data_IF_141486254078
#
_entry.id   IF_141486254078
#
_cell.length_a   1.000
_cell.length_b   1.000
_cell.length_c   1.000
_cell.angle_alpha   90.00
_cell.angle_beta   90.00
_cell.angle_gamma   90.00
#
_symmetry.space_group_name_H-M   'P 1'
#
loop_
_entity.id
_entity.type
_entity.pdbx_description
1 polymer ?
#
# COMPACT_ATOMS: atom_id res chain seq x y z
N UNK A 1 -23.24 4.01 -30.86
CA UNK A 1 -22.59 4.70 -31.35
C UNK A 1 -21.83 5.31 -30.03
N UNK A 2 -20.22 5.71 -30.00
CA UNK A 2 -19.76 6.95 -29.05
C UNK A 2 -19.88 7.18 -27.32
N UNK A 3 -19.66 5.97 -26.46
CA UNK A 3 -19.11 6.05 -25.47
C UNK A 3 -17.84 6.52 -24.76
N UNK A 4 -16.95 5.60 -25.82
CA UNK A 4 -15.34 5.58 -26.00
C UNK A 4 -14.37 6.71 -26.16
N UNK A 5 -15.55 8.14 -26.24
CA UNK A 5 -14.61 9.35 -26.63
C UNK A 5 -14.79 10.20 -24.66
N UNK A 6 -15.96 9.86 -23.79
CA UNK A 6 -15.72 10.78 -22.50
C UNK A 6 -14.35 10.51 -21.72
N UNK A 7 -14.42 9.21 -21.71
CA UNK A 7 -13.27 8.81 -20.73
C UNK A 7 -11.61 9.53 -21.62
N UNK A 8 -11.49 9.38 -22.15
CA UNK A 8 -10.14 10.94 -22.78
C UNK A 8 -10.68 12.06 -22.59
N UNK A 9 -11.28 12.13 -22.24
CA UNK A 9 -11.65 14.05 -22.59
C UNK A 9 -11.43 14.22 -20.71
N UNK A 10 -11.80 13.37 -19.98
CA UNK A 10 -11.39 13.71 -18.22
C UNK A 10 -10.12 13.26 -17.88
N UNK A 11 -9.13 13.00 -19.05
CA UNK A 11 -7.81 13.15 -18.43
C UNK A 11 -7.65 13.88 -19.28
N UNK A 12 -7.49 15.16 -20.07
CA UNK A 12 -7.05 16.24 -20.20
C UNK A 12 -7.36 17.49 -19.55
N UNK A 13 -8.43 17.38 -19.11
CA UNK A 13 -8.49 18.62 -18.08
C UNK A 13 -8.09 19.28 -16.71
N UNK A 14 -7.11 20.04 -16.55
CA UNK A 14 -6.42 20.56 -15.70
C UNK A 14 -5.02 19.59 -14.37
N UNK A 15 -5.31 18.38 -14.61
CA UNK A 15 -3.81 18.22 -14.08
C UNK A 15 -3.24 18.39 -14.06
N UNK A 16 -2.29 19.27 -15.03
CA UNK A 16 -1.15 19.80 -15.84
C UNK A 16 -0.82 21.13 -15.07
N UNK A 17 -1.53 21.75 -14.43
CA UNK A 17 -0.69 22.56 -13.46
C UNK A 17 -0.31 22.83 -11.88
N UNK A 18 0.56 21.84 -11.52
CA UNK A 18 1.45 22.09 -10.82
C UNK A 18 2.30 21.88 -10.84
N UNK A 19 3.80 23.21 -10.35
CA UNK A 19 4.98 23.48 -11.05
C UNK A 19 5.87 22.09 -9.99
N UNK A 20 6.49 21.38 -10.95
CA UNK A 20 7.19 20.52 -10.54
C UNK A 20 8.21 20.79 -9.12
N UNK A 21 7.86 19.55 -8.33
CA UNK A 21 8.87 19.74 -7.61
C UNK A 21 10.91 19.26 -7.95
N UNK A 22 11.47 19.85 -7.41
CA UNK A 22 12.48 20.17 -7.98
C UNK A 22 13.46 18.89 -7.11
N UNK A 23 13.61 17.64 -8.26
CA UNK A 23 14.40 16.40 -8.08
C UNK A 23 15.96 17.09 -8.29
N UNK A 24 16.22 16.10 -6.77
CA UNK A 24 17.42 17.05 -6.22
C UNK A 24 18.58 15.90 -6.87
N UNK A 25 19.10 16.42 -8.09
CA UNK A 25 19.87 15.37 -8.83
C UNK A 25 21.23 15.30 -8.19
N UNK A 26 21.33 14.06 -7.51
CA UNK A 26 22.45 13.61 -6.80
C UNK A 26 23.96 13.42 -8.45
N UNK A 27 24.62 14.28 -8.49
CA UNK A 27 25.87 14.01 -9.13
C UNK A 27 25.98 12.32 -9.30
N UNK A 28 26.13 11.75 -10.28
CA UNK A 28 27.12 10.53 -10.44
C UNK A 28 28.58 11.09 -10.29
N UNK A 29 29.33 11.01 -9.34
CA UNK A 29 30.85 10.73 -8.88
C UNK A 29 31.23 9.70 -8.26
N UNK A 30 32.31 8.57 -9.00
CA UNK A 30 32.96 7.65 -8.44
C UNK A 30 32.82 7.60 -6.75
N UNK A 31 32.40 6.71 -5.99
CA UNK A 31 32.48 6.51 -4.81
C UNK A 31 33.43 5.60 -4.57
N UNK A 32 34.48 5.88 -3.77
CA UNK A 32 35.31 5.08 -2.89
C UNK A 32 34.30 4.14 -1.90
N UNK A 33 35.13 2.69 -1.97
CA UNK A 33 34.34 1.85 -0.98
C UNK A 33 33.77 2.12 0.03
N UNK A 34 34.84 3.08 1.11
CA UNK A 34 34.88 3.27 2.35
C UNK A 34 33.37 4.51 2.61
N UNK A 35 32.68 5.11 1.37
CA UNK A 35 31.90 6.14 1.46
C UNK A 35 30.46 5.63 1.16
N UNK A 36 30.40 4.46 0.85
CA UNK A 36 29.49 3.48 0.78
C UNK A 36 28.90 3.18 1.82
N UNK A 37 29.76 2.54 2.17
CA UNK A 37 29.90 2.03 3.66
C UNK A 37 29.22 2.86 4.98
N UNK A 38 29.79 3.87 4.96
CA UNK A 38 29.24 4.86 5.72
C UNK A 38 27.82 5.51 5.44
N UNK A 39 27.43 5.57 4.70
CA UNK A 39 26.05 6.03 3.57
C UNK A 39 25.36 4.68 4.04
N UNK A 40 25.30 3.96 3.64
CA UNK A 40 24.27 2.99 4.24
C UNK A 40 24.23 2.63 5.75
N UNK A 41 24.79 3.15 6.87
CA UNK A 41 25.09 2.74 8.30
C UNK A 41 24.11 4.52 8.26
N UNK A 42 24.48 5.49 7.73
CA UNK A 42 23.29 6.92 7.93
C UNK A 42 22.20 6.46 7.52
N UNK A 43 21.57 5.87 6.46
CA UNK A 43 20.48 5.13 6.29
C UNK A 43 19.54 4.15 6.90
N UNK A 44 20.26 3.31 8.03
CA UNK A 44 20.06 2.46 9.00
C UNK A 44 19.62 3.68 10.13
N UNK A 45 20.84 4.44 10.28
CA UNK A 45 20.23 5.71 11.81
C UNK A 45 19.22 6.26 11.57
N UNK A 46 18.71 6.45 9.81
CA UNK A 46 17.80 7.42 9.73
C UNK A 46 16.45 6.53 9.99
N UNK A 47 16.47 5.44 9.39
CA UNK A 47 15.34 4.34 9.70
C UNK A 47 14.93 4.35 10.96
N UNK A 48 16.00 3.94 11.90
CA UNK A 48 15.96 3.65 13.27
C UNK A 48 15.43 4.69 13.91
N UNK A 49 15.64 5.96 13.66
CA UNK A 49 15.27 7.08 14.21
C UNK A 49 13.63 7.66 14.11
N UNK A 50 13.56 6.86 12.88
CA UNK A 50 11.76 7.01 12.08
C UNK A 50 10.83 5.65 12.43
N UNK A 51 11.44 4.59 13.12
CA UNK A 51 11.06 3.79 13.62
C UNK A 51 10.93 3.79 15.79
N UNK A 52 12.10 4.24 15.87
CA UNK A 52 11.57 4.88 17.34
C UNK A 52 11.17 6.48 17.60
N UNK A 53 10.43 7.47 16.40
CA UNK A 53 9.46 8.00 16.29
C UNK A 53 8.11 7.36 16.54
N UNK A 54 7.86 6.65 15.40
CA UNK A 54 6.72 6.10 15.30
C UNK A 54 5.95 5.03 16.68
N UNK A 55 7.23 4.44 17.31
CA UNK A 55 6.95 3.68 17.95
C UNK A 55 6.44 4.32 19.46
N UNK A 56 7.60 5.31 19.63
CA UNK A 56 6.88 6.69 20.81
C UNK A 56 5.41 7.04 20.72
N UNK A 57 5.08 7.56 19.46
CA UNK A 57 3.90 8.10 19.06
C UNK A 57 2.58 7.07 19.04
N UNK A 58 3.00 5.78 18.69
CA UNK A 58 1.90 4.67 19.47
C UNK A 58 1.84 4.60 20.70
N UNK A 59 2.85 4.18 21.32
CA UNK A 59 2.86 4.37 22.66
C UNK A 59 1.83 5.72 23.80
N UNK A 60 2.53 6.60 22.96
CA UNK A 60 1.17 8.13 23.52
C UNK A 60 -0.05 7.80 23.37
N UNK A 61 -0.23 7.28 22.06
CA UNK A 61 -1.84 6.83 22.05
C UNK A 61 -2.55 5.87 22.46
N UNK A 62 -1.81 4.49 23.46
CA UNK A 62 -2.46 3.69 23.69
C UNK A 62 -2.40 2.74 22.75
N UNK A 63 -1.78 2.62 21.60
CA UNK A 63 -1.76 1.96 20.78
C UNK A 63 -0.14 0.80 20.84
N UNK A 64 -0.61 -0.40 19.89
CA UNK A 64 0.31 -1.61 19.85
C UNK A 64 1.26 -0.38 19.03
N UNK A 65 2.57 -0.45 19.52
CA UNK A 65 4.01 -0.10 19.04
C UNK A 65 4.42 -0.96 17.92
N UNK A 66 4.05 -1.95 17.68
CA UNK A 66 4.72 -3.57 16.65
C UNK A 66 4.39 -3.42 15.65
N UNK A 67 4.48 -3.76 14.88
CA UNK A 67 3.69 -4.65 13.65
C UNK A 67 2.51 -5.19 13.81
N UNK A 68 1.48 -5.16 13.57
CA UNK A 68 0.30 -6.38 13.62
C UNK A 68 0.33 -7.49 13.70
N UNK A 69 0.04 -8.65 14.01
CA UNK A 69 0.40 -10.23 14.00
C UNK A 69 -1.31 -11.02 13.13
N UNK A 70 -1.25 -11.23 11.87
CA UNK A 70 -2.41 -11.88 11.45
C UNK A 70 -2.45 -13.01 12.63
N UNK A 71 -1.81 -14.15 12.88
CA UNK A 71 -2.35 -15.09 13.57
C UNK A 71 -3.25 -14.78 14.65
N UNK A 72 -2.66 -13.85 15.24
CA UNK A 72 -3.13 -13.56 16.42
C UNK A 72 -4.69 -12.60 16.21
N UNK A 73 -5.08 -11.53 15.13
CA UNK A 73 -6.24 -11.36 14.48
C UNK A 73 -7.14 -12.59 13.86
N UNK A 74 -6.59 -13.50 13.37
CA UNK A 74 -7.55 -14.49 13.23
C UNK A 74 -7.60 -15.60 14.26
N UNK A 75 -7.39 -15.28 15.38
CA UNK A 75 -7.77 -16.64 16.63
C UNK A 75 -9.04 -15.69 16.94
N UNK A 76 -9.89 -17.21 16.87
CA UNK A 76 -10.86 -16.96 16.82
C UNK A 76 -12.27 -17.13 15.45
N UNK A 77 -11.62 -16.67 14.29
CA UNK A 77 -11.84 -16.07 13.43
C UNK A 77 -12.54 -17.57 12.40
N UNK A 78 -13.70 -17.37 11.65
CA UNK A 78 -13.66 -17.86 10.77
C UNK A 78 -13.52 -17.53 9.43
N UNK A 79 -12.33 -18.86 8.74
CA UNK A 79 -11.82 -18.40 7.45
C UNK A 79 -12.55 -19.20 6.61
N UNK A 80 -13.36 -19.11 5.87
CA UNK A 80 -14.00 -19.74 4.81
C UNK A 80 -13.93 -20.28 3.20
N UNK A 81 -12.55 -19.51 3.26
CA UNK A 81 -12.26 -19.79 1.83
C UNK A 81 -10.46 -19.41 1.73
N UNK A 82 -9.73 -19.63 0.89
CA UNK A 82 -8.13 -19.24 1.09
C UNK A 82 -8.15 -18.89 -0.59
N UNK A 83 -7.78 -18.16 -1.22
CA UNK A 83 -7.92 -17.75 -2.69
C UNK A 83 -6.52 -17.37 -2.78
N UNK A 84 -5.67 -18.12 -3.86
CA UNK A 84 -4.30 -17.41 -4.36
C UNK A 84 -4.58 -16.60 -5.42
N UNK A 85 -4.24 -14.88 -5.39
CA UNK A 85 -4.00 -14.18 -6.56
C UNK A 85 -3.20 -13.64 -7.13
N UNK A 86 -2.02 -14.74 -6.57
CA UNK A 86 -0.82 -14.75 -7.89
C UNK A 86 0.28 -13.64 -7.31
N UNK A 87 1.14 -12.88 -8.38
CA UNK A 87 1.70 -11.72 -8.19
C UNK A 87 0.59 -10.15 -8.75
N UNK A 88 0.87 -9.49 -7.21
CA UNK A 88 -0.03 -8.82 -7.42
C UNK A 88 0.91 -7.56 -6.58
N UNK A 89 0.48 -6.19 -7.07
CA UNK A 89 1.85 -4.59 -7.22
C UNK A 89 0.92 -4.24 -5.64
N UNK A 90 1.50 -4.64 -4.32
CA UNK A 90 0.35 -4.21 -2.97
C UNK A 90 0.35 -2.81 -2.67
N UNK A 91 -0.66 -1.88 -2.60
CA UNK A 91 -0.09 -0.83 -2.11
C UNK A 91 0.40 -0.73 -1.23
N UNK A 92 1.49 -0.34 -0.50
CA UNK A 92 2.87 0.01 0.66
C UNK A 92 2.10 0.45 1.77
N UNK A 93 1.56 1.36 1.83
CA UNK A 93 0.08 1.93 3.13
C UNK A 93 -0.65 0.46 3.50
N UNK A 94 -0.86 -0.08 2.64
CA UNK A 94 -2.23 -1.44 2.81
C UNK A 94 -0.97 -2.42 3.48
N UNK A 95 0.10 -2.55 3.49
CA UNK A 95 0.86 -3.21 4.24
C UNK A 95 0.78 -2.94 5.69
N UNK A 96 -0.13 -3.85 6.44
CA UNK A 96 -0.15 -3.20 7.77
C UNK A 96 1.00 -4.35 9.39
N UNK A 97 1.15 -5.61 8.75
CA UNK A 97 2.04 -6.46 9.60
C UNK A 97 2.19 -7.25 9.33
N UNK A 98 2.86 -8.34 10.06
CA UNK A 98 3.61 -9.60 9.74
C UNK A 98 1.97 -10.87 9.81
N UNK A 99 2.80 -12.34 9.53
CA UNK A 99 1.88 -13.66 9.11
C UNK A 99 2.21 -13.62 10.76
N UNK A 100 2.80 -13.84 11.66
CA UNK A 100 3.54 -14.45 12.89
C UNK A 100 4.27 -13.59 13.69
N UNK A 101 4.25 -14.03 14.98
CA UNK A 101 4.98 -12.84 16.10
C UNK A 101 6.40 -13.42 16.06
N UNK A 102 6.93 -13.93 14.96
CA UNK A 102 8.66 -14.73 15.45
C UNK A 102 9.43 -12.96 15.29
N UNK A 103 9.30 -12.18 14.52
CA UNK A 103 10.00 -10.84 14.55
C UNK A 103 8.90 -9.54 14.63
N UNK A 104 8.30 -9.53 14.96
CA UNK A 104 7.29 -8.45 14.78
C UNK A 104 7.81 -7.34 15.84
N UNK A 105 8.66 -7.24 16.62
CA UNK A 105 9.19 -6.54 17.57
C UNK A 105 10.24 -5.99 16.87
N UNK A 106 10.91 -6.34 15.61
CA UNK A 106 12.10 -6.15 15.34
C UNK A 106 11.97 -4.65 14.49
N UNK A 107 10.51 -4.42 14.04
CA UNK A 107 10.03 -3.19 13.31
C UNK A 107 8.76 -2.30 14.53
N UNK A 108 8.77 -1.62 14.22
CA UNK A 108 7.71 0.34 14.92
C UNK A 108 6.64 -0.50 13.54
N UNK A 109 5.22 -0.15 14.08
CA UNK A 109 4.04 -0.11 13.31
C UNK A 109 4.40 0.19 11.73
N UNK A 110 5.01 1.26 11.65
CA UNK A 110 5.31 1.65 10.18
C UNK A 110 6.20 0.69 9.40
N UNK A 111 6.61 -0.40 10.04
CA UNK A 111 7.92 -1.22 9.41
C UNK A 111 9.28 -0.20 9.64
N UNK A 112 9.43 0.49 10.15
CA UNK A 112 11.00 0.95 10.37
C UNK A 112 11.46 -0.02 11.40
N UNK A 113 12.75 -0.24 11.28
CA UNK A 113 13.59 -0.79 12.24
C UNK A 113 13.77 -0.47 13.80
N UNK A 114 13.79 -1.42 14.90
CA UNK A 114 13.80 -0.72 16.09
C UNK A 114 14.96 -1.32 16.66
N UNK A 115 15.91 -2.34 16.11
CA UNK A 115 17.01 -3.39 16.60
C UNK A 115 18.20 -1.58 16.61
N UNK A 116 19.08 -2.07 17.04
CA UNK A 116 20.30 -1.24 17.53
C UNK A 116 21.44 -1.59 15.83
N UNK A 117 22.19 -0.51 15.71
CA UNK A 117 22.88 -0.70 14.30
C UNK A 117 24.28 -1.41 14.17
N UNK A 118 24.12 -2.45 15.84
CA UNK A 118 25.68 -3.26 15.70
C UNK A 118 25.48 -4.88 15.27
N UNK A 119 23.86 -5.00 15.63
CA UNK A 119 23.31 -6.25 15.17
C UNK A 119 22.82 -6.89 13.44
N UNK A 120 23.03 -8.27 13.87
CA UNK A 120 23.13 -8.75 12.08
C UNK A 120 21.66 -8.48 11.14
N UNK A 121 20.57 -7.85 11.81
CA UNK A 121 19.98 -7.47 11.61
C UNK A 121 20.35 -6.00 10.70
N UNK A 122 20.76 -5.34 11.29
CA UNK A 122 20.92 -3.94 10.71
C UNK A 122 22.07 -4.14 9.70
N UNK A 123 22.62 -5.28 10.08
CA UNK A 123 23.97 -5.31 8.23
C UNK A 123 22.73 -5.34 7.23
N UNK A 124 22.03 -6.92 7.52
CA UNK A 124 20.85 -7.02 6.46
C UNK A 124 20.41 -6.37 5.94
N UNK A 125 19.86 -5.24 6.72
CA UNK A 125 19.00 -4.11 6.30
C UNK A 125 19.57 -3.18 5.58
N UNK A 126 20.57 -2.86 5.93
CA UNK A 126 21.90 -2.08 5.19
C UNK A 126 22.14 -2.59 3.45
N UNK A 127 22.25 -3.59 3.56
CA UNK A 127 22.48 -4.48 2.10
C UNK A 127 21.55 -4.10 1.35
N UNK A 128 20.45 -4.46 2.14
CA UNK A 128 19.35 -4.45 1.22
C UNK A 128 18.81 -3.08 0.46
N UNK A 129 19.42 -1.96 1.39
CA UNK A 129 19.29 -0.94 0.50
C UNK A 129 20.46 -0.53 -0.35
N UNK A 130 21.42 -0.93 -0.50
CA UNK A 130 22.35 -0.97 -0.85
C UNK A 130 21.77 -1.62 -2.32
N UNK A 131 21.48 -2.98 -2.50
CA UNK A 131 20.40 -3.66 -3.19
C UNK A 131 19.32 -2.49 -3.91
N UNK A 132 18.91 -1.91 -3.31
CA UNK A 132 17.85 -1.55 -3.73
C UNK A 132 18.30 -0.03 -4.47
N UNK A 133 19.32 0.38 -3.83
CA UNK A 133 20.25 2.01 -4.81
C UNK A 133 20.49 0.94 -6.22
N UNK A 134 21.52 0.41 -6.51
CA UNK A 134 22.47 -0.15 -7.57
C UNK A 134 21.49 -0.84 -8.74
N UNK A 135 20.41 -1.71 -8.11
CA UNK A 135 19.74 -3.12 -9.14
C UNK A 135 18.02 -2.99 -8.52
N UNK A 136 17.39 -2.21 -7.55
CA UNK A 136 16.37 -2.03 -7.48
C UNK A 136 15.53 -3.75 -6.72
N UNK A 137 14.52 -3.66 -5.69
CA UNK A 137 14.48 -4.68 -4.97
C UNK A 137 13.52 -5.36 -5.69
N UNK A 138 13.69 -6.11 -6.40
CA UNK A 138 12.53 -7.06 -7.72
C UNK A 138 12.08 -8.82 -7.16
N UNK A 139 12.66 -9.05 -6.10
CA UNK A 139 11.93 -9.89 -5.53
C UNK A 139 10.74 -10.19 -4.58
N UNK A 140 9.65 -10.21 -5.23
CA UNK A 140 8.55 -10.26 -4.38
C UNK A 140 8.50 -11.10 -2.94
N UNK A 141 7.39 -10.44 -2.23
CA UNK A 141 7.45 -10.58 -0.94
C UNK A 141 6.08 -11.92 -1.20
N UNK A 142 6.19 -12.27 0.36
CA UNK A 142 5.40 -13.71 0.43
C UNK A 142 3.77 -13.10 1.27
N UNK A 143 2.51 -12.50 1.13
CA UNK A 143 1.90 -12.35 2.23
C UNK A 143 0.37 -12.93 2.09
N UNK A 144 -0.10 -12.34 3.01
CA UNK A 144 -1.56 -12.46 3.33
C UNK A 144 -2.24 -11.56 2.77
N UNK A 145 -3.47 -11.66 2.44
CA UNK A 145 -4.62 -9.83 2.25
C UNK A 145 -5.88 -10.69 3.42
N UNK A 146 -5.95 -10.05 4.18
CA UNK A 146 -7.07 -10.32 4.75
C UNK A 146 -8.27 -9.09 5.33
N UNK A 147 -9.44 -9.26 4.60
CA UNK A 147 -10.29 -7.64 5.11
C UNK A 147 -9.21 -5.99 4.51
N UNK A 148 -8.76 -6.59 2.99
CA UNK A 148 -8.66 -5.45 2.20
C UNK A 148 -6.84 -4.77 2.84
N UNK A 149 -6.24 -5.90 4.17
CA UNK A 149 -4.89 -5.23 4.62
C UNK A 149 -4.23 -6.69 4.45
N UNK A 150 -2.91 -6.13 4.41
CA UNK A 150 -1.83 -7.18 3.51
C UNK A 150 -1.11 -7.76 4.77
N UNK A 151 -0.52 -8.67 5.27
CA UNK A 151 -0.26 -9.31 6.18
C UNK A 151 1.27 -10.08 5.78
N UNK A 152 2.34 -9.76 5.92
CA UNK A 152 3.82 -10.26 5.59
C UNK A 152 4.42 -11.79 6.13
N UNK A 153 4.51 -12.61 5.44
CA UNK A 153 4.66 -13.81 5.60
C UNK A 153 6.33 -13.74 5.68
N UNK A 154 6.81 -13.71 4.22
CA UNK A 154 8.59 -13.26 4.08
C UNK A 154 8.58 -11.99 3.35
N UNK A 155 9.34 -10.95 3.57
CA UNK A 155 10.21 -10.16 3.10
C UNK A 155 10.12 -9.06 3.99
N UNK A 156 9.72 -8.99 5.40
CA UNK A 156 9.49 -8.20 5.87
C UNK A 156 10.76 -6.59 6.14
N UNK A 157 12.31 -7.45 6.09
CA UNK A 157 12.68 -5.87 5.65
C UNK A 157 13.05 -5.54 4.28
N UNK A 158 12.64 -6.42 3.33
CA UNK A 158 12.44 -5.45 1.77
C UNK A 158 11.36 -4.70 1.75
N UNK A 159 10.09 -4.69 2.55
CA UNK A 159 8.99 -3.90 2.77
C UNK A 159 9.60 -2.77 3.54
N UNK A 160 10.53 -2.83 5.09
CA UNK A 160 11.33 -1.92 5.34
C UNK A 160 11.75 -1.44 4.54
N UNK A 161 12.97 -1.56 3.83
CA UNK A 161 13.60 -0.41 3.26
C UNK A 161 12.76 0.13 1.83
N UNK A 162 11.51 -0.90 1.38
CA UNK A 162 10.60 -0.07 0.24
C UNK A 162 9.85 1.01 1.20
N UNK A 163 9.44 0.56 2.21
CA UNK A 163 8.73 1.82 2.84
C UNK A 163 9.91 3.24 3.36
N UNK A 164 10.90 2.93 3.49
CA UNK A 164 11.72 4.07 3.90
C UNK A 164 12.37 4.85 2.37
N UNK A 165 12.33 3.85 1.43
CA UNK A 165 12.29 4.93 0.56
C UNK A 165 11.21 5.30 -0.53
N UNK A 166 9.96 5.17 -0.01
CA UNK A 166 8.49 5.71 -0.12
C UNK A 166 7.74 4.90 -1.36
N UNK A 167 8.01 3.78 -1.60
CA UNK A 167 7.68 3.27 -2.64
C UNK A 167 6.45 3.35 -2.37
N UNK A 168 5.40 2.97 -3.91
CA UNK A 168 4.23 3.42 -3.73
C UNK A 168 3.52 1.74 -3.52
N UNK A 169 3.84 1.19 -4.33
CA UNK A 169 3.78 -0.32 -4.21
C UNK A 169 4.76 -1.41 -4.22
N UNK A 170 4.25 -2.53 -3.68
CA UNK A 170 5.19 -3.59 -3.16
C UNK A 170 5.20 -5.01 -4.28
N UNK A 171 5.56 -5.40 -5.04
CA UNK A 171 5.58 -7.10 -5.48
C UNK A 171 5.10 -8.01 -4.67
N UNK A 172 4.23 -8.92 -4.33
CA UNK A 172 4.01 -9.84 -3.84
C UNK A 172 3.35 -10.96 -4.38
N UNK A 173 3.51 -11.97 -4.06
CA UNK A 173 2.40 -13.05 -3.75
C UNK A 173 1.50 -13.36 -2.98
N UNK A 174 0.54 -13.18 -3.10
CA UNK A 174 -0.42 -13.14 -2.21
C UNK A 174 -1.65 -14.43 -1.87
N UNK A 175 -2.00 -14.20 -1.17
CA UNK A 175 -2.93 -15.30 -0.66
C UNK A 175 -4.13 -14.45 0.28
N UNK A 176 -5.43 -14.79 -0.72
CA UNK A 176 -6.64 -13.81 0.32
C UNK A 176 -7.05 -14.87 1.15
N UNK A 177 -7.35 -14.37 2.48
CA UNK A 177 -7.85 -14.92 3.60
C UNK A 177 -9.60 -14.30 3.24
N UNK A 178 -10.44 -15.59 3.51
CA UNK A 178 -12.10 -14.71 3.15
C UNK A 178 -12.26 -14.81 4.34
N UNK A 179 -12.66 -13.85 5.45
CA UNK A 179 -13.46 -14.69 6.63
C UNK A 179 -14.99 -14.62 6.89
N UNK A 180 -15.87 -15.88 6.99
CA UNK A 180 -17.10 -15.85 7.59
C UNK A 180 -17.97 -14.58 7.37
N UNK A 181 -19.32 -14.39 6.64
CA UNK A 181 -19.93 -13.16 6.88
C UNK A 181 -20.46 -12.58 8.12
N UNK A 182 -20.50 -11.44 8.90
CA UNK A 182 -20.57 -11.27 10.07
C UNK A 182 -21.28 -9.97 10.00
N UNK A 183 -21.68 -9.44 10.71
CA UNK A 183 -22.17 -8.01 11.09
C UNK A 183 -21.61 -6.71 11.17
N UNK A 184 -20.31 -6.79 11.05
CA UNK A 184 -19.18 -5.68 11.25
C UNK A 184 -19.41 -5.16 10.02
N UNK A 185 -19.30 -3.47 9.80
CA UNK A 185 -19.24 -2.60 8.64
C UNK A 185 -17.84 -3.29 7.83
N UNK A 186 -16.89 -3.31 8.74
CA UNK A 186 -15.50 -3.60 7.59
C UNK A 186 -16.11 -4.79 6.88
N UNK A 187 -16.30 -6.19 7.66
CA UNK A 187 -16.75 -7.54 6.66
C UNK A 187 -17.94 -7.27 6.04
N UNK A 188 -19.03 -6.08 5.94
CA UNK A 188 -19.72 -6.05 5.00
C UNK A 188 -18.98 -5.01 3.73
N UNK A 189 -18.71 -4.12 4.12
CA UNK A 189 -17.63 -3.57 3.12
C UNK A 189 -16.88 -4.66 2.50
N UNK A 190 -15.66 -5.12 2.81
CA UNK A 190 -15.21 -6.14 2.35
C UNK A 190 -15.94 -6.95 1.37
N UNK A 191 -17.21 -7.67 1.60
CA UNK A 191 -17.79 -8.32 0.75
C UNK A 191 -18.53 -7.99 -0.23
N UNK A 192 -18.63 -6.51 0.12
CA UNK A 192 -19.03 -5.50 -1.49
C UNK A 192 -17.89 -5.26 -2.02
N UNK A 193 -16.84 -5.13 -1.88
CA UNK A 193 -15.14 -5.21 -2.30
C UNK A 193 -14.80 -6.87 -3.07
N UNK A 194 -15.06 -7.63 -2.85
CA UNK A 194 -15.10 -9.03 -2.96
C UNK A 194 -15.95 -9.07 -4.30
N UNK A 195 -17.30 -8.95 -4.56
CA UNK A 195 -18.05 -8.79 -5.26
C UNK A 195 -17.79 -7.45 -6.97
N UNK A 196 -17.36 -6.52 -6.26
CA UNK A 196 -16.71 -5.41 -7.27
C UNK A 196 -15.32 -6.38 -7.56
N UNK A 197 -14.66 -6.91 -6.80
CA UNK A 197 -13.70 -7.39 -7.34
C UNK A 197 -13.44 -8.54 -8.57
N UNK A 198 -14.65 -9.24 -8.65
CA UNK A 198 -15.23 -10.21 -9.19
C UNK A 198 -14.93 -9.85 -10.84
N UNK A 199 -15.93 -8.70 -10.64
CA UNK A 199 -15.92 -7.99 -12.48
C UNK A 199 -14.94 -7.19 -12.79
N UNK A 200 -14.19 -6.06 -11.63
CA UNK A 200 -13.51 -5.09 -12.13
C UNK A 200 -12.13 -5.60 -11.92
N UNK A 201 -11.40 -6.92 -11.33
CA UNK A 201 -10.23 -7.04 -11.27
C UNK A 201 -9.24 -5.88 -10.51
N UNK A 202 -10.13 -5.27 -9.70
CA UNK A 202 -9.28 -4.03 -9.52
C UNK A 202 -8.97 -3.92 -7.84
N UNK A 203 -7.90 -4.12 -7.13
CA UNK A 203 -7.49 -4.97 -5.66
C UNK A 203 -7.24 -3.44 -5.03
N UNK A 204 -7.07 -2.14 -5.59
CA UNK A 204 -6.69 -1.12 -4.87
C UNK A 204 -7.17 -0.65 -4.14
N UNK A 205 -8.21 0.21 -4.41
CA UNK A 205 -9.16 0.71 -4.21
C UNK A 205 -10.16 0.64 -2.92
N UNK A 206 -10.17 1.46 -1.98
CA UNK A 206 -10.77 0.89 -0.40
C UNK A 206 -11.95 2.57 -0.37
N UNK A 207 -13.13 2.07 0.32
CA UNK A 207 -14.34 2.62 0.75
C UNK A 207 -14.68 2.75 2.68
N UNK A 208 -14.55 3.44 2.72
CA UNK A 208 -15.27 3.10 4.34
C UNK A 208 -16.43 3.06 4.80
N UNK A 209 -17.38 2.93 3.86
CA UNK A 209 -18.81 3.21 3.65
C UNK A 209 -19.04 2.46 2.53
N UNK A 210 -20.49 1.61 3.41
CA UNK A 210 -21.58 0.54 2.06
C UNK A 210 -22.05 1.74 1.07
N UNK A 211 -21.66 0.98 0.13
CA UNK A 211 -22.46 1.38 -1.14
C UNK A 211 -21.81 1.99 -1.88
N UNK A 212 -20.37 1.98 -1.23
CA UNK A 212 -19.14 2.45 -2.56
C UNK A 212 -18.87 2.18 -4.06
N UNK A 213 -18.82 1.31 -3.77
CA UNK A 213 -18.08 0.07 -5.16
C UNK A 213 -19.39 0.42 -6.07
N UNK A 214 -20.73 0.30 -5.36
CA UNK A 214 -22.10 0.56 -6.60
C UNK A 214 -21.83 1.63 -6.74
N UNK A 215 -21.82 2.67 -6.02
CA UNK A 215 -21.96 3.95 -6.70
C UNK A 215 -20.32 4.62 -7.62
N UNK A 216 -19.52 3.76 -7.36
CA UNK A 216 -18.13 3.63 -8.31
C UNK A 216 -18.22 3.26 -9.53
N UNK A 217 -18.69 2.25 -9.48
CA UNK A 217 -19.50 1.95 -10.57
C UNK A 217 -20.35 2.48 -11.42
N UNK A 218 -21.17 2.59 -11.29
CA UNK A 218 -22.28 3.71 -12.07
C UNK A 218 -21.95 5.21 -12.31
N UNK A 219 -20.64 6.15 -11.73
CA UNK A 219 -19.68 6.90 -11.72
C UNK A 219 -18.71 7.03 -12.90
N UNK A 220 -18.22 5.63 -13.11
CA UNK A 220 -17.68 5.19 -14.19
C UNK A 220 -17.99 4.70 -15.40
N UNK A 221 -19.44 4.60 -15.64
CA UNK A 221 -20.72 4.36 -16.86
C UNK A 221 -20.79 2.53 -16.92
N UNK A 222 -20.44 1.87 -15.52
CA UNK A 222 -20.54 0.53 -15.65
C UNK A 222 -21.48 0.20 -15.34
N UNK A 223 -22.42 -1.12 -15.90
CA UNK A 223 -23.35 -1.27 -15.65
C UNK A 223 -23.40 -2.46 -13.97
N UNK A 224 -24.06 -2.91 -13.21
CA UNK A 224 -23.65 -3.38 -11.58
C UNK A 224 -23.35 -4.62 -11.83
N UNK A 225 -23.32 -5.15 -13.10
CA UNK A 225 -22.99 -6.63 -13.46
C UNK A 225 -21.52 -6.79 -14.79
N UNK A 226 -21.92 -5.97 -14.51
CA UNK A 226 -20.78 -5.65 -16.12
C UNK A 226 -18.59 -6.13 -15.73
N UNK A 227 -18.86 -7.21 -16.62
CA UNK A 227 -17.18 -7.31 -16.08
C UNK A 227 -16.21 -6.53 -16.99
N UNK A 228 -15.76 -5.76 -16.35
CA UNK A 228 -14.38 -4.80 -17.07
C UNK A 228 -13.16 -5.33 -17.56
N UNK A 229 -13.40 -4.91 -18.92
CA UNK A 229 -12.65 -4.79 -20.09
C UNK A 229 -10.56 -4.99 -19.66
N UNK A 230 -9.72 -5.29 -20.03
CA UNK A 230 -8.33 -4.58 -19.82
C UNK A 230 -8.07 -3.45 -20.24
N UNK A 231 -9.05 -2.64 -21.09
CA UNK A 231 -8.75 -1.28 -21.47
C UNK A 231 -9.16 -0.48 -20.03
N UNK A 232 -10.37 -0.52 -19.60
CA UNK A 232 -10.94 -0.58 -18.15
C UNK A 232 -10.52 -0.25 -16.98
N UNK A 233 -9.73 -1.61 -16.83
CA UNK A 233 -8.60 -1.87 -15.29
C UNK A 233 -7.33 -0.54 -16.07
N UNK A 234 -7.05 -0.98 -17.19
CA UNK A 234 -5.65 0.24 -17.19
C UNK A 234 -5.84 1.68 -17.18
N UNK A 235 -7.14 2.19 -17.90
CA UNK A 235 -7.88 3.50 -17.68
C UNK A 235 -8.04 3.22 -16.13
N UNK A 236 -8.94 2.83 -15.35
CA UNK A 236 -8.55 3.28 -13.99
C UNK A 236 -7.93 2.89 -13.01
N UNK A 237 -7.17 2.75 -13.31
CA UNK A 237 -5.81 1.90 -12.58
C UNK A 237 -4.60 3.27 -12.39
N UNK A 238 -4.52 3.67 -13.67
CA UNK A 238 -4.27 4.92 -14.20
C UNK A 238 -4.53 6.09 -13.50
N UNK A 239 -5.92 6.35 -13.39
CA UNK A 239 -6.41 7.42 -12.91
C UNK A 239 -6.65 7.65 -11.28
N UNK A 240 -6.98 6.17 -10.65
CA UNK A 240 -6.87 5.96 -9.11
C UNK A 240 -5.51 6.21 -8.22
N UNK A 241 -4.38 6.00 -9.14
CA UNK A 241 -2.86 6.08 -8.87
C UNK A 241 -2.68 7.56 -8.93
N UNK A 242 -2.47 7.98 -9.51
CA UNK A 242 -2.58 9.26 -10.18
C UNK A 242 -3.66 10.36 -8.93
N UNK A 243 -4.98 10.01 -9.02
CA UNK A 243 -5.88 10.37 -7.52
C UNK A 243 -5.19 10.41 -6.37
N UNK A 244 -5.09 9.16 -5.88
CA UNK A 244 -4.20 8.79 -5.09
C UNK A 244 -3.06 9.62 -4.64
N UNK A 245 -2.03 9.78 -5.35
CA UNK A 245 -1.09 10.43 -5.16
C UNK A 245 -1.41 11.93 -5.11
N UNK A 246 -1.91 12.26 -5.61
CA UNK A 246 -2.64 13.97 -4.83
C UNK A 246 -3.35 14.04 -4.02
N UNK A 247 -4.32 13.06 -3.79
CA UNK A 247 -4.89 13.07 -2.27
C UNK A 247 -3.86 13.22 -0.89
N UNK A 248 -2.90 12.19 -0.87
CA UNK A 248 -2.02 12.26 -0.61
C UNK A 248 -1.19 13.64 0.06
N UNK A 249 -0.46 14.01 -0.93
CA UNK A 249 0.48 15.17 -1.80
C UNK A 249 -0.58 16.33 -1.07
N UNK A 250 -1.87 16.35 -1.10
CA UNK A 250 -2.21 17.74 -0.72
C UNK A 250 -2.83 17.62 1.01
N UNK A 251 -2.41 16.49 1.49
CA UNK A 251 -2.74 16.03 3.00
C UNK A 251 -4.22 15.54 3.64
N UNK A 252 -4.38 14.93 2.07
CA UNK A 252 -5.79 14.27 2.27
C UNK A 252 -5.83 13.01 3.50
N UNK A 253 -4.89 12.61 3.60
CA UNK A 253 -4.89 11.59 4.87
C UNK A 253 -5.41 11.95 5.97
N UNK A 254 -5.18 13.64 6.49
CA UNK A 254 -5.63 14.82 7.67
C UNK A 254 -7.55 14.84 7.58
N UNK A 255 -7.82 14.32 6.17
CA UNK A 255 -9.36 14.49 6.50
C UNK A 255 -10.37 12.95 7.10
N UNK A 256 -9.24 12.20 7.64
CA UNK A 256 -10.09 10.45 7.79
C UNK A 256 -10.81 10.54 6.70
N UNK A 257 -10.62 10.27 5.39
CA UNK A 257 -11.00 9.17 4.10
C UNK A 257 -10.32 8.95 3.43
N UNK A 258 -11.03 7.56 3.05
CA UNK A 258 -9.81 6.78 1.95
C UNK A 258 -9.87 7.59 0.93
N UNK A 259 -9.09 7.26 -0.18
CA UNK A 259 -8.89 7.86 -1.21
C UNK A 259 -9.91 7.29 -1.93
N UNK A 260 -10.44 6.11 -2.01
CA UNK A 260 -11.92 6.08 -2.42
C UNK A 260 -13.06 6.76 -2.40
N UNK A 261 -13.25 7.21 -1.33
CA UNK A 261 -14.32 8.34 -0.41
C UNK A 261 -14.18 9.24 -1.17
N UNK A 262 -12.97 10.00 -1.32
CA UNK A 262 -12.81 11.43 -1.92
C UNK A 262 -12.56 11.00 -3.42
N UNK A 263 -12.69 10.06 -3.98
CA UNK A 263 -12.33 9.79 -5.78
C UNK A 263 -14.08 9.81 -6.09
N UNK A 264 -15.20 9.39 -5.00
CA UNK A 264 -16.23 9.46 -5.41
C UNK A 264 -17.13 11.08 -5.45
N UNK A 265 -16.45 11.64 -4.47
CA UNK A 265 -16.73 12.72 -4.27
C UNK A 265 -16.57 13.88 -5.63
N UNK A 266 -14.86 13.50 -5.90
CA UNK A 266 -14.33 14.27 -7.16
C UNK A 266 -15.58 13.79 -8.32
N UNK A 267 -15.42 12.65 -8.67
CA UNK A 267 -16.75 12.09 -9.98
C UNK A 267 -17.52 12.78 -9.86
N UNK A 268 -18.21 13.01 -8.61
CA UNK A 268 -19.99 13.29 -8.64
C UNK A 268 -19.75 14.68 -8.92
N UNK A 269 -18.83 15.48 -8.90
CA UNK A 269 -19.07 17.04 -8.94
C UNK A 269 -18.65 17.17 -10.32
N UNK A 270 -17.48 16.59 -10.89
CA UNK A 270 -16.54 17.10 -11.98
C UNK A 270 -16.80 16.17 -13.26
N UNK A 271 -18.01 15.27 -13.11
CA UNK A 271 -18.50 14.53 -14.21
C UNK A 271 -19.48 14.73 -15.13
#
# INVERSE_FOLDING_TARGET
VSHKSEFHVILSLDLCRIPGGTGRERKTGAIEEGSSAMAMLEDYRSALRAGQRAYRACVARGQSPYLAVLDDILNGVNIVAQEPLGLVDIPAESIVGTKTSGRHTAFAANFMPLLEEDTEFAIKWSNLCEAHLEEGIHTPIIAYEYLNKFYVQEGNKRVSVLKYYEAVTIPGTVTRLVPARNDTLENKIYYEFLDFYKLSKINNVRFSRLGGYAKLQTLVCKAASEVWSDDDRLNFSALYTMFSQQFYALGGSALGLTPGDALLVYLSVYR
#
